data_IF_453678146413
#
_entry.id   IF_453678146413
#
_cell.length_a   1.000
_cell.length_b   1.000
_cell.length_c   1.000
_cell.angle_alpha   90.00
_cell.angle_beta   90.00
_cell.angle_gamma   90.00
#
_symmetry.space_group_name_H-M   'P 1'
#
loop_
_entity.id
_entity.type
_entity.pdbx_description
1 polymer ?
#
# COMPACT_ATOMS: atom_id res chain seq x y z
N UNK A 1 13.92 3.82 -23.61
CA UNK A 1 13.33 4.66 -24.21
C UNK A 1 11.93 4.74 -23.03
N UNK A 2 11.83 5.94 -21.84
CA UNK A 2 10.89 5.75 -20.80
C UNK A 2 9.97 5.74 -21.91
N UNK A 3 8.84 4.98 -21.36
CA UNK A 3 7.76 4.80 -21.73
C UNK A 3 6.85 6.12 -21.16
N UNK A 4 6.99 7.03 -21.56
CA UNK A 4 5.97 8.05 -21.36
C UNK A 4 4.63 7.71 -20.63
N UNK A 5 3.82 7.55 -19.56
CA UNK A 5 2.77 7.01 -18.82
C UNK A 5 2.13 7.90 -19.89
N UNK A 6 0.93 6.94 -21.13
CA UNK A 6 0.57 7.01 -21.41
C UNK A 6 -0.53 8.22 -20.70
N UNK A 7 -1.08 9.34 -21.15
CA UNK A 7 -1.53 10.65 -19.84
C UNK A 7 -2.83 9.74 -19.85
N UNK A 8 -3.02 9.91 -18.22
CA UNK A 8 -4.25 9.12 -17.60
C UNK A 8 -5.67 10.23 -18.11
N UNK A 9 -6.47 9.62 -18.65
CA UNK A 9 -7.35 10.27 -19.62
C UNK A 9 -8.76 10.07 -18.40
N UNK A 10 -8.74 11.24 -17.32
CA UNK A 10 -9.51 11.54 -16.10
C UNK A 10 -10.98 11.15 -16.73
N UNK A 11 -11.52 11.66 -17.71
CA UNK A 11 -12.85 11.26 -18.56
C UNK A 11 -12.89 9.99 -18.02
N UNK A 12 -12.22 9.10 -18.40
CA UNK A 12 -12.32 7.62 -18.34
C UNK A 12 -12.07 7.03 -17.49
N UNK A 13 -12.10 7.75 -16.35
CA UNK A 13 -12.02 7.13 -14.88
C UNK A 13 -12.79 7.40 -13.87
N UNK A 14 -13.79 6.60 -13.31
CA UNK A 14 -14.68 6.83 -11.96
C UNK A 14 -14.24 6.27 -10.91
N UNK A 15 -13.35 5.36 -10.92
CA UNK A 15 -13.14 4.67 -9.57
C UNK A 15 -11.46 4.87 -9.50
N UNK A 16 -10.95 5.06 -8.32
CA UNK A 16 -9.38 5.08 -7.80
C UNK A 16 -9.29 4.54 -7.21
N UNK A 17 -8.78 3.24 -7.50
CA UNK A 17 -8.60 2.29 -6.11
C UNK A 17 -6.29 2.71 -5.74
N UNK A 18 -6.36 2.85 -4.54
CA UNK A 18 -5.25 3.04 -3.90
C UNK A 18 -4.37 1.80 -2.75
N UNK A 19 -3.72 1.72 -3.17
CA UNK A 19 -2.92 1.32 -2.06
C UNK A 19 -2.34 1.87 -0.61
N UNK A 20 -2.36 0.74 -0.15
CA UNK A 20 -1.80 2.27 2.10
C UNK A 20 -0.53 2.06 1.77
N UNK A 21 0.49 1.09 1.52
CA UNK A 21 1.99 1.16 2.36
C UNK A 21 2.84 1.24 1.35
N UNK A 22 3.61 1.97 1.41
CA UNK A 22 4.93 2.32 -0.10
C UNK A 22 3.55 2.89 -0.92
N UNK A 23 2.41 3.52 -1.02
CA UNK A 23 1.33 4.32 -1.99
C UNK A 23 1.34 5.61 -1.22
N UNK A 24 0.27 5.42 -0.26
CA UNK A 24 -0.24 6.64 0.48
C UNK A 24 0.73 6.76 1.81
N UNK A 25 0.93 6.01 2.24
CA UNK A 25 1.69 6.30 3.47
C UNK A 25 3.80 6.03 3.02
N UNK A 26 4.60 6.27 3.62
CA UNK A 26 5.73 6.16 3.43
C UNK A 26 6.02 4.84 4.12
N UNK A 27 6.53 3.33 3.34
CA UNK A 27 7.15 2.68 3.59
C UNK A 27 8.12 2.40 4.11
N UNK A 28 9.04 3.48 4.80
CA UNK A 28 9.77 3.72 5.62
C UNK A 28 9.51 3.17 7.19
N UNK A 29 8.30 3.24 7.82
CA UNK A 29 7.74 2.49 9.09
C UNK A 29 7.52 1.06 8.59
N UNK A 30 6.88 0.56 7.88
CA UNK A 30 7.19 -1.00 7.73
C UNK A 30 8.60 -1.48 7.62
N UNK A 31 9.25 -0.75 6.80
CA UNK A 31 10.56 -1.21 6.79
C UNK A 31 11.53 -1.28 8.19
N UNK A 32 11.14 0.11 8.67
CA UNK A 32 11.96 0.07 9.84
C UNK A 32 11.17 -1.07 11.35
N UNK A 33 9.99 -0.88 10.91
CA UNK A 33 9.19 -2.40 11.89
C UNK A 33 9.70 -3.38 11.43
N UNK A 34 9.27 -3.80 10.52
CA UNK A 34 10.01 -5.58 10.17
C UNK A 34 11.31 -5.54 9.99
N UNK A 35 12.29 -4.46 9.50
CA UNK A 35 14.24 -4.74 9.16
C UNK A 35 14.84 -4.72 10.91
N UNK A 36 14.10 -3.94 11.63
CA UNK A 36 15.24 -2.94 12.53
C UNK A 36 14.27 -3.36 13.73
N UNK A 37 12.93 -2.78 14.13
CA UNK A 37 12.53 -2.85 15.57
C UNK A 37 12.04 -4.30 15.99
N UNK A 38 11.79 -5.36 15.41
CA UNK A 38 11.02 -6.68 15.53
C UNK A 38 12.17 -7.32 16.11
N UNK A 39 13.35 -7.40 14.91
CA UNK A 39 14.18 -7.99 15.32
C UNK A 39 15.24 -7.86 16.71
N UNK A 40 15.39 -6.62 17.21
CA UNK A 40 15.67 -5.66 18.59
C UNK A 40 15.08 -6.28 19.56
N UNK A 41 13.16 -6.03 19.87
CA UNK A 41 12.67 -6.83 20.15
C UNK A 41 12.31 -7.89 20.89
N UNK A 42 12.94 -8.65 19.53
CA UNK A 42 13.30 -10.39 19.62
C UNK A 42 14.39 -10.64 20.30
N UNK A 43 15.42 -10.03 20.11
CA UNK A 43 16.58 -10.28 20.91
C UNK A 43 16.51 -9.95 22.09
N UNK A 44 16.36 -8.82 22.34
CA UNK A 44 16.12 -8.22 24.12
C UNK A 44 14.89 -9.22 24.93
N UNK A 45 13.96 -10.17 24.42
CA UNK A 45 13.15 -10.54 24.88
C UNK A 45 13.78 -12.08 24.92
N UNK A 46 14.97 -12.27 24.13
CA UNK A 46 15.35 -13.88 24.22
C UNK A 46 17.22 -13.56 24.33
N UNK A 47 17.84 -12.67 24.96
CA UNK A 47 18.94 -12.32 24.88
C UNK A 47 20.00 -12.62 24.19
N UNK A 48 19.39 -12.26 22.54
CA UNK A 48 20.15 -12.34 21.56
C UNK A 48 20.88 -11.29 20.78
N UNK A 49 21.75 -11.20 20.14
CA UNK A 49 22.31 -9.70 19.66
C UNK A 49 21.46 -9.24 18.63
N UNK A 50 21.66 -7.79 17.78
CA UNK A 50 20.20 -7.86 17.18
C UNK A 50 20.51 -8.30 15.34
N UNK A 51 22.08 -8.94 15.32
CA UNK A 51 22.52 -9.42 14.45
C UNK A 51 22.17 -10.93 14.93
N UNK A 52 22.19 -11.85 15.60
CA UNK A 52 21.57 -13.56 15.67
C UNK A 52 20.16 -13.11 15.90
N UNK A 53 19.33 -11.91 16.17
CA UNK A 53 18.02 -12.31 15.52
C UNK A 53 17.46 -12.08 14.81
N UNK A 54 18.08 -11.01 13.94
CA UNK A 54 17.85 -11.34 12.06
C UNK A 54 18.59 -12.34 11.82
N UNK A 55 19.15 -13.01 11.90
CA UNK A 55 19.57 -14.22 11.25
C UNK A 55 18.78 -15.39 11.27
N UNK A 56 17.90 -15.60 12.46
CA UNK A 56 16.73 -15.98 12.92
C UNK A 56 15.66 -15.74 12.04
N UNK A 57 15.08 -14.77 12.28
CA UNK A 57 13.62 -13.89 11.64
C UNK A 57 13.93 -14.36 10.51
N UNK A 58 15.11 -13.71 9.28
CA UNK A 58 14.80 -13.48 7.61
C UNK A 58 14.32 -14.32 7.32
N UNK A 59 14.86 -15.45 7.60
CA UNK A 59 14.57 -16.86 6.98
C UNK A 59 12.83 -17.25 6.85
N UNK A 60 12.38 -17.05 7.80
CA UNK A 60 10.84 -17.19 8.39
C UNK A 60 10.10 -16.00 7.66
N UNK A 61 10.98 -14.45 7.76
CA UNK A 61 10.36 -13.71 6.97
C UNK A 61 10.03 -13.82 5.18
N UNK A 62 10.95 -14.30 4.62
CA UNK A 62 10.57 -14.53 3.21
C UNK A 62 10.23 -15.70 2.60
N UNK A 63 10.42 -16.84 4.03
CA UNK A 63 9.30 -17.96 3.18
C UNK A 63 7.90 -18.25 2.95
N UNK A 64 7.01 -16.80 3.58
CA UNK A 64 5.96 -16.25 3.71
C UNK A 64 5.35 -14.83 2.89
N UNK A 65 6.24 -14.36 2.14
CA UNK A 65 6.25 -13.21 1.78
C UNK A 65 5.16 -13.41 0.29
N UNK A 66 4.75 -11.96 0.49
CA UNK A 66 3.53 -12.19 -0.27
C UNK A 66 2.48 -13.35 -0.24
N UNK A 67 2.02 -13.80 1.09
CA UNK A 67 0.99 -14.41 1.68
C UNK A 67 0.34 -13.69 2.88
N UNK A 68 -1.41 -14.31 2.96
CA UNK A 68 -1.97 -13.56 3.72
C UNK A 68 -1.50 -13.52 5.19
N UNK A 69 -1.00 -14.65 5.48
CA UNK A 69 -0.16 -14.59 7.07
C UNK A 69 0.58 -13.58 6.94
N UNK A 70 1.96 -13.56 5.86
CA UNK A 70 2.65 -12.37 5.79
C UNK A 70 2.12 -11.00 6.51
N UNK A 71 1.28 -10.61 6.10
CA UNK A 71 0.48 -9.32 6.56
C UNK A 71 -0.20 -9.65 7.93
N UNK A 72 -0.24 -10.53 8.37
CA UNK A 72 -1.28 -11.08 9.56
C UNK A 72 -0.66 -10.64 10.39
N UNK A 73 -0.66 -9.67 11.31
CA UNK A 73 -0.11 -9.00 13.06
C UNK A 73 -0.39 -10.39 13.57
N UNK A 74 -1.76 -11.20 13.73
CA UNK A 74 -2.10 -12.09 14.91
C UNK A 74 -0.81 -13.43 14.17
N UNK A 75 -1.01 -13.63 12.99
CA UNK A 75 0.02 -14.34 12.92
C UNK A 75 1.28 -14.00 13.41
N UNK A 76 2.23 -13.07 13.48
CA UNK A 76 3.23 -12.93 13.46
C UNK A 76 3.20 -13.32 15.11
N UNK A 77 2.58 -12.28 16.10
CA UNK A 77 2.27 -11.79 17.48
C UNK A 77 2.43 -13.69 18.08
N UNK A 78 1.83 -14.65 17.13
CA UNK A 78 1.82 -15.92 18.12
C UNK A 78 3.16 -16.71 17.67
N UNK A 79 3.47 -16.30 16.37
CA UNK A 79 5.28 -17.00 16.00
C UNK A 79 6.20 -16.30 16.88
N UNK A 80 6.31 -15.04 16.95
CA UNK A 80 7.40 -14.24 17.82
C UNK A 80 7.04 -14.57 18.98
N UNK A 81 6.27 -14.71 19.91
CA UNK A 81 5.55 -14.38 21.08
C UNK A 81 5.29 -12.97 21.29
N UNK A 82 5.14 -12.60 21.00
CA UNK A 82 5.11 -10.85 20.91
C UNK A 82 4.05 -9.87 20.38
N UNK A 83 3.60 -8.83 21.28
CA UNK A 83 2.56 -7.84 20.59
C UNK A 83 2.82 -7.18 19.40
N UNK A 84 2.45 -7.36 18.54
CA UNK A 84 3.16 -7.41 17.38
C UNK A 84 2.66 -5.83 17.41
N UNK A 85 1.40 -5.20 17.51
CA UNK A 85 0.53 -4.25 17.36
C UNK A 85 0.90 -2.98 18.35
N UNK A 86 1.26 -3.87 19.79
CA UNK A 86 2.41 -2.70 20.88
C UNK A 86 3.72 -2.61 20.11
N UNK A 87 4.45 -3.52 19.72
CA UNK A 87 5.68 -3.09 19.08
C UNK A 87 5.12 -1.96 17.96
N UNK A 88 4.42 -1.94 17.44
CA UNK A 88 4.22 -0.68 15.92
C UNK A 88 3.80 0.45 16.84
N UNK A 89 3.31 0.39 18.25
CA UNK A 89 3.02 2.25 18.59
C UNK A 89 4.04 2.49 19.06
N UNK A 90 5.53 1.76 19.17
CA UNK A 90 6.42 2.37 19.80
C UNK A 90 7.24 3.24 18.79
N UNK A 91 7.05 2.70 17.53
CA UNK A 91 7.92 3.55 16.39
C UNK A 91 6.40 4.12 15.47
N UNK A 92 5.35 4.31 15.97
CA UNK A 92 4.31 5.11 15.40
C UNK A 92 4.62 6.67 14.66
N UNK A 93 5.58 7.74 15.35
CA UNK A 93 5.89 8.20 14.45
C UNK A 93 7.16 8.55 13.57
N UNK A 94 7.06 7.52 13.07
CA UNK A 94 7.91 7.16 12.11
C UNK A 94 6.15 6.81 10.59
N UNK A 95 4.91 6.78 11.19
CA UNK A 95 4.08 7.07 10.05
C UNK A 95 4.00 8.48 8.94
N UNK A 96 3.94 8.30 8.26
CA UNK A 96 4.20 9.70 7.41
C UNK A 96 3.09 9.62 6.04
N UNK A 97 2.66 10.17 5.69
CA UNK A 97 1.76 10.43 4.66
C UNK A 97 2.65 10.70 3.38
N UNK A 98 2.91 10.18 2.36
CA UNK A 98 3.79 10.57 1.03
C UNK A 98 3.39 12.14 0.56
N UNK A 99 4.18 12.70 0.25
CA UNK A 99 3.89 14.00 -0.29
C UNK A 99 2.68 14.16 -1.70
N UNK A 100 2.13 15.21 -1.29
CA UNK A 100 0.79 15.47 -2.10
C UNK A 100 0.14 14.32 -2.23
N UNK A 101 -0.15 13.58 -1.59
CA UNK A 101 -1.67 12.93 -1.30
C UNK A 101 -2.55 13.44 -0.72
N UNK A 102 -2.63 14.43 0.39
CA UNK A 102 -3.69 14.77 0.25
C UNK A 102 -4.58 15.81 -0.38
N UNK A 103 -3.12 16.43 -1.53
CA UNK A 103 -3.69 17.60 -2.60
C UNK A 103 -4.20 16.43 -3.42
N UNK A 104 -3.84 15.39 -3.56
CA UNK A 104 -4.91 14.62 -4.56
C UNK A 104 -5.48 13.91 -4.41
N UNK A 105 -6.16 13.74 -3.24
CA UNK A 105 -7.30 12.73 -2.78
C UNK A 105 -8.42 13.86 -2.40
N UNK A 106 -7.97 15.48 -2.54
CA UNK A 106 -9.03 16.45 -2.21
C UNK A 106 -9.29 16.88 -3.77
N UNK A 107 -8.52 16.56 -4.81
CA UNK A 107 -8.47 17.19 -6.17
C UNK A 107 -9.32 15.83 -6.65
N UNK A 108 -9.43 14.41 -6.29
CA UNK A 108 -10.03 13.32 -7.01
C UNK A 108 -11.57 13.53 -5.96
N UNK A 109 -11.65 14.51 -4.77
CA UNK A 109 -13.25 14.47 -4.60
C UNK A 109 -13.53 15.35 -5.04
N UNK A 110 -13.33 16.57 -5.61
CA UNK A 110 -13.94 18.02 -6.49
C UNK A 110 -13.79 17.15 -7.82
N UNK A 111 -13.20 16.57 -8.20
CA UNK A 111 -13.21 16.05 -9.37
C UNK A 111 -14.30 14.56 -9.92
N UNK A 112 -14.86 14.34 -8.31
CA UNK A 112 -16.37 13.10 -8.56
C UNK A 112 -16.09 11.87 -8.35
N UNK A 113 -14.33 11.57 -8.17
CA UNK A 113 -13.67 10.22 -8.34
C UNK A 113 -14.14 9.66 -6.99
N UNK A 114 -14.35 8.63 -7.50
CA UNK A 114 -14.68 7.48 -6.06
C UNK A 114 -13.55 6.82 -5.87
N UNK A 115 -12.68 6.85 -4.80
CA UNK A 115 -11.86 6.58 -3.64
C UNK A 115 -12.13 5.83 -2.79
N UNK A 116 -11.21 4.38 -3.08
CA UNK A 116 -11.56 2.90 -2.50
C UNK A 116 -10.15 2.98 -1.68
N UNK A 117 -9.68 3.06 -0.78
CA UNK A 117 -8.34 2.16 -0.39
C UNK A 117 -8.52 0.68 -0.10
N UNK A 118 -7.42 -0.23 -0.65
CA UNK A 118 -7.24 -1.55 -0.98
C UNK A 118 -5.82 -1.88 -0.42
N UNK A 119 -5.47 -2.55 0.64
CA UNK A 119 -4.53 -2.93 1.25
C UNK A 119 -4.57 -4.08 1.75
N UNK A 120 -3.26 -5.17 1.59
CA UNK A 120 -2.65 -6.23 2.48
C UNK A 120 -2.32 -6.12 3.90
N UNK A 121 -2.64 -4.77 4.28
CA UNK A 121 -2.57 -4.70 5.87
C UNK A 121 -3.67 -5.29 6.35
N UNK A 122 -3.21 -6.09 7.72
CA UNK A 122 -4.37 -6.43 8.63
C UNK A 122 -5.24 -5.68 9.12
N UNK A 123 -6.46 -6.01 9.61
CA UNK A 123 -7.61 -4.65 9.51
C UNK A 123 -7.04 -4.16 11.05
N UNK A 124 -6.35 -4.35 12.38
CA UNK A 124 -5.80 -3.74 13.49
C UNK A 124 -4.68 -2.83 12.96
N UNK A 125 -4.12 -3.73 11.95
CA UNK A 125 -3.03 -2.25 11.16
C UNK A 125 -3.42 -1.26 10.41
N UNK A 126 -4.53 -1.43 9.80
CA UNK A 126 -4.95 -0.28 8.80
C UNK A 126 -5.80 0.39 9.67
N UNK A 127 -6.58 0.13 10.72
CA UNK A 127 -7.50 0.68 12.16
C UNK A 127 -6.43 2.01 12.73
N UNK A 128 -5.24 1.36 12.91
CA UNK A 128 -3.36 2.36 14.14
C UNK A 128 -3.37 3.54 12.98
N UNK A 129 -3.66 2.73 11.45
CA UNK A 129 -2.62 3.76 10.55
C UNK A 129 -4.00 5.01 10.29
N UNK A 130 -4.80 4.48 10.16
CA UNK A 130 -5.88 5.61 10.00
C UNK A 130 -6.00 6.77 11.40
N UNK A 131 -6.12 5.76 12.27
CA UNK A 131 -6.09 6.78 13.50
C UNK A 131 -5.10 7.98 13.46
N UNK A 132 -3.98 7.78 12.89
CA UNK A 132 -2.88 8.82 13.15
C UNK A 132 -2.85 9.29 12.07
N UNK A 133 -3.21 9.26 10.89
CA UNK A 133 -3.52 10.17 9.85
C UNK A 133 -4.93 10.96 9.41
N UNK A 134 -4.92 12.20 8.13
CA UNK A 134 -5.75 12.41 7.91
C UNK A 134 -6.47 11.42 6.77
N UNK A 135 -6.02 10.00 6.38
CA UNK A 135 -6.99 9.66 5.17
C UNK A 135 -7.85 9.53 5.39
N UNK A 136 -8.48 8.72 6.32
CA UNK A 136 -9.80 8.44 6.98
C UNK A 136 -10.83 9.15 6.68
N UNK A 137 -10.93 10.46 6.50
CA UNK A 137 -11.95 11.49 5.91
C UNK A 137 -11.77 11.51 4.53
N UNK A 138 -10.88 11.39 4.26
CA UNK A 138 -10.79 11.65 2.18
C UNK A 138 -10.91 10.43 1.33
N UNK A 139 -11.51 8.81 1.80
CA UNK A 139 -11.72 7.68 1.73
C UNK A 139 -13.32 7.33 1.36
N UNK A 140 -14.20 6.85 0.47
CA UNK A 140 -15.52 6.84 0.84
C UNK A 140 -15.39 5.47 1.38
N UNK A 141 -14.38 4.19 1.24
CA UNK A 141 -13.98 2.80 1.65
C UNK A 141 -12.82 2.53 1.95
N UNK A 142 -12.30 1.52 3.00
CA UNK A 142 -11.30 0.88 2.84
C UNK A 142 -11.20 -0.46 3.17
N UNK A 143 -11.08 -1.54 2.00
CA UNK A 143 -10.95 -3.01 2.21
C UNK A 143 -9.61 -3.61 2.32
N UNK A 144 -9.48 -4.60 3.16
CA UNK A 144 -8.55 -5.16 3.67
C UNK A 144 -8.27 -6.46 2.95
N UNK A 145 -7.28 -7.16 2.27
CA UNK A 145 -7.01 -8.51 1.95
C UNK A 145 -7.72 -9.95 2.68
N UNK A 146 -7.69 -9.42 4.11
CA UNK A 146 -8.54 -10.04 5.62
C UNK A 146 -9.64 -10.23 5.15
N UNK A 147 -10.29 -8.82 4.59
CA UNK A 147 -12.25 -9.24 4.59
C UNK A 147 -11.95 -10.46 3.86
N UNK A 148 -11.24 -10.34 2.85
CA UNK A 148 -11.80 -11.23 1.26
C UNK A 148 -11.01 -12.49 1.72
N UNK A 149 -10.22 -13.06 2.49
CA UNK A 149 -9.28 -14.27 2.74
C UNK A 149 -7.96 -14.79 1.88
N UNK A 150 -8.19 -13.23 1.35
CA UNK A 150 -6.99 -13.66 0.08
C UNK A 150 -5.91 -12.49 -0.21
N UNK A 151 -4.73 -12.99 -0.61
CA UNK A 151 -3.57 -11.47 -1.05
C UNK A 151 -3.98 -10.78 -2.14
N UNK A 152 -3.56 -9.67 -2.56
CA UNK A 152 -3.49 -8.86 -3.47
C UNK A 152 -3.27 -9.59 -4.77
N UNK A 153 -1.49 -10.25 -4.65
CA UNK A 153 -0.90 -11.12 -5.19
C UNK A 153 -1.76 -11.97 -6.19
N UNK A 154 -2.24 -12.70 -5.46
CA UNK A 154 -3.65 -14.02 -5.81
C UNK A 154 -4.19 -14.19 -6.92
N UNK A 155 -4.44 -14.86 -7.65
CA UNK A 155 -5.69 -14.62 -8.80
C UNK A 155 -7.36 -14.46 -8.41
N UNK A 156 -7.43 -15.07 -6.84
CA UNK A 156 -8.74 -14.74 -6.36
C UNK A 156 -9.22 -13.79 -5.90
N UNK A 157 -8.19 -12.68 -5.57
CA UNK A 157 -8.48 -11.41 -4.98
C UNK A 157 -9.15 -10.46 -5.87
N UNK A 158 -9.25 -10.42 -7.10
CA UNK A 158 -10.27 -9.13 -7.61
C UNK A 158 -11.54 -10.05 -7.76
N UNK A 159 -11.73 -10.89 -8.20
CA UNK A 159 -13.18 -11.43 -8.10
C UNK A 159 -13.93 -11.59 -6.96
N UNK A 160 -12.91 -11.70 -5.76
CA UNK A 160 -13.68 -11.76 -4.22
C UNK A 160 -13.77 -9.95 -3.90
N UNK A 161 -12.96 -9.32 -4.69
CA UNK A 161 -13.17 -7.42 -4.04
C UNK A 161 -14.35 -7.05 -5.15
N UNK A 162 -14.29 -7.81 -6.45
CA UNK A 162 -15.74 -7.13 -7.18
C UNK A 162 -16.78 -7.49 -6.62
N UNK A 163 -16.88 -9.09 -5.96
CA UNK A 163 -18.35 -9.16 -5.50
C UNK A 163 -18.72 -8.00 -4.26
N UNK A 164 -17.82 -7.28 -3.64
CA UNK A 164 -18.13 -6.72 -2.41
C UNK A 164 -18.09 -5.24 -2.24
N UNK A 165 -17.12 -4.88 -3.85
CA UNK A 165 -17.06 -3.18 -4.04
C UNK A 165 -16.99 -3.43 -5.87
N UNK A 166 -18.34 -3.44 -6.78
CA UNK A 166 -18.74 -3.42 -7.75
C UNK A 166 -18.50 -2.24 -8.39
N UNK A 167 -17.24 -2.36 -9.68
CA UNK A 167 -17.02 -1.44 -10.95
C UNK A 167 -16.80 -1.83 -11.76
N UNK A 168 -16.67 -1.21 -12.48
CA UNK A 168 -15.92 -1.40 -14.17
C UNK A 168 -14.51 -1.08 -14.16
N UNK A 169 -13.66 -2.18 -14.48
CA UNK A 169 -12.64 -2.74 -14.57
C UNK A 169 -11.53 -1.55 -15.57
N UNK A 170 -12.60 -1.17 -16.71
CA UNK A 170 -12.33 -0.34 -17.78
C UNK A 170 -11.97 1.04 -17.27
N UNK A 171 -12.54 1.65 -16.35
CA UNK A 171 -12.80 2.42 -15.57
C UNK A 171 -11.91 2.38 -14.73
N UNK A 172 -11.71 2.07 -14.18
CA UNK A 172 -10.81 2.10 -12.99
C UNK A 172 -9.13 2.28 -13.50
N UNK A 173 -9.05 3.35 -12.22
CA UNK A 173 -7.54 2.99 -12.14
C UNK A 173 -6.89 2.58 -10.31
N UNK A 174 -5.95 1.84 -10.65
CA UNK A 174 -5.29 1.17 -9.15
C UNK A 174 -3.61 1.85 -9.23
N UNK A 175 -3.52 2.35 -7.88
CA UNK A 175 -2.10 2.52 -8.12
C UNK A 175 -1.40 2.00 -6.58
N UNK A 176 -0.40 1.06 -7.04
CA UNK A 176 0.12 0.54 -6.36
C UNK A 176 1.62 0.22 -6.18
N UNK A 177 2.65 0.42 -5.14
CA UNK A 177 4.11 0.34 -4.86
C UNK A 177 4.41 -1.47 -5.51
N UNK A 178 3.75 -2.30 -5.09
CA UNK A 178 4.17 -3.71 -5.20
C UNK A 178 3.97 -3.65 -6.88
N UNK A 179 4.55 -4.49 -7.66
CA UNK A 179 4.42 -4.72 -9.20
C UNK A 179 3.78 -6.15 -9.21
N UNK A 180 4.08 -7.00 -8.05
CA UNK A 180 3.11 -8.01 -8.10
C UNK A 180 1.51 -8.01 -8.23
N UNK A 181 1.56 -6.85 -7.38
CA UNK A 181 0.14 -6.83 -7.16
C UNK A 181 -0.75 -6.02 -8.39
N UNK A 182 -0.09 -4.86 -9.36
CA UNK A 182 -0.50 -4.26 -10.29
C UNK A 182 -0.40 -5.50 -11.21
N UNK A 183 0.16 -6.59 -11.10
CA UNK A 183 0.19 -7.72 -12.42
C UNK A 183 -1.23 -8.50 -12.57
N UNK A 184 -0.93 -8.61 -10.62
CA UNK A 184 -2.55 -9.93 -10.42
C UNK A 184 -3.71 -8.72 -11.07
N UNK A 185 -3.67 -7.57 -10.91
CA UNK A 185 -4.90 -6.68 -11.17
C UNK A 185 -5.01 -6.44 -13.07
N UNK A 186 -3.77 -6.01 -13.47
CA UNK A 186 -3.92 -6.64 -15.13
C UNK A 186 -4.26 -7.37 -15.76
N UNK A 187 -4.23 -8.93 -14.96
CA UNK A 187 -4.37 -10.19 -15.32
C UNK A 187 -6.00 -10.06 -15.23
N UNK A 188 -6.36 -9.41 -13.95
CA UNK A 188 -8.37 -9.25 -13.71
C UNK A 188 -9.06 -8.49 -14.57
N UNK A 189 -7.96 -7.36 -15.96
CA UNK A 189 -8.79 -6.83 -16.60
C UNK A 189 -8.69 -4.68 -16.12
N UNK A 190 -8.35 -4.63 -14.95
CA UNK A 190 -7.85 -3.37 -14.92
C UNK A 190 -7.11 -2.52 -15.60
N UNK A 191 -7.89 -1.58 -16.09
CA UNK A 191 -7.40 -0.75 -17.39
C UNK A 191 -6.26 0.05 -17.06
N UNK A 192 -6.17 0.59 -15.92
CA UNK A 192 -5.31 1.91 -15.58
C UNK A 192 -4.78 1.41 -14.39
N UNK A 193 -3.17 1.88 -14.49
CA UNK A 193 -2.52 0.73 -13.62
C UNK A 193 -0.86 1.79 -13.26
N UNK A 194 -0.93 2.22 -12.01
CA UNK A 194 0.28 2.86 -11.69
C UNK A 194 0.76 2.71 -10.57
N UNK A 195 2.03 2.64 -10.85
CA UNK A 195 3.53 2.15 -10.07
C UNK A 195 3.52 3.30 -8.95
N UNK A 196 4.12 3.18 -7.78
CA UNK A 196 4.97 4.20 -7.75
C UNK A 196 6.26 3.95 -7.56
N UNK A 197 7.56 4.54 -8.02
CA UNK A 197 8.50 4.87 -7.99
C UNK A 197 9.67 4.69 -6.44
N UNK A 198 9.14 5.51 -5.38
CA UNK A 198 9.81 6.09 -4.50
C UNK A 198 8.70 5.87 -2.94
N UNK A 199 8.25 3.69 -3.00
CA UNK A 199 7.51 3.79 -1.95
C UNK A 199 8.33 3.87 -0.38
N UNK A 200 9.38 4.50 -0.35
CA UNK A 200 10.32 4.60 1.11
C UNK A 200 11.05 5.43 0.84
N UNK A 201 10.76 7.07 1.67
CA UNK A 201 11.47 8.25 1.45
C UNK A 201 13.03 7.88 1.57
N UNK A 202 13.37 6.49 2.80
CA UNK A 202 14.85 7.15 3.58
C UNK A 202 15.63 5.83 1.83
N UNK A 203 15.42 5.37 0.97
CA UNK A 203 15.42 4.39 0.03
C UNK A 203 15.62 5.40 -1.35
N UNK A 204 16.75 4.74 -2.28
CA UNK A 204 16.34 5.68 -3.88
C UNK A 204 15.43 5.01 -4.37
N UNK A 205 15.09 6.05 -5.18
CA UNK A 205 13.75 5.76 -6.16
C UNK A 205 13.82 4.43 -6.84
N UNK A 206 12.86 3.29 -7.67
CA UNK A 206 13.00 2.27 -8.37
C UNK A 206 13.35 2.98 -9.98
N UNK A 207 13.68 2.07 -11.03
CA UNK A 207 13.50 2.19 -12.30
C UNK A 207 12.59 1.02 -11.98
N UNK A 208 11.33 1.08 -13.09
CA UNK A 208 10.25 0.17 -13.50
C UNK A 208 9.67 0.57 -14.96
N UNK A 209 9.88 -0.30 -15.73
CA UNK A 209 9.52 -0.30 -17.15
C UNK A 209 8.20 -1.02 -17.70
N UNK A 210 7.64 -2.39 -16.04
CA UNK A 210 7.14 -3.14 -16.90
C UNK A 210 5.05 -2.18 -16.30
N UNK A 211 5.23 -0.94 -15.82
CA UNK A 211 4.13 -0.03 -15.45
C UNK A 211 3.88 1.24 -15.73
N UNK A 212 3.35 2.21 -16.32
CA UNK A 212 3.43 3.11 -15.71
C UNK A 212 3.79 3.91 -14.41
N UNK A 213 4.98 4.79 -14.20
CA UNK A 213 5.38 5.07 -12.62
C UNK A 213 5.40 6.78 -12.87
N UNK A 214 4.87 6.58 -11.11
CA UNK A 214 5.37 8.32 -10.47
C UNK A 214 6.01 8.19 -9.72
N UNK A 215 6.89 9.39 -9.28
CA UNK A 215 7.79 9.47 -8.30
C UNK A 215 6.87 10.26 -6.86
N UNK A 216 6.12 10.95 -7.21
CA UNK A 216 5.41 11.67 -6.48
C UNK A 216 3.51 11.77 -6.93
N UNK A 217 2.75 12.32 -5.84
CA UNK A 217 1.88 12.32 -6.29
C UNK A 217 1.13 13.50 -7.44
N UNK A 218 2.32 14.45 -7.30
CA UNK A 218 2.30 16.05 -8.03
C UNK A 218 1.92 16.00 -9.19
N UNK A 219 2.50 14.74 -9.89
CA UNK A 219 2.60 14.22 -11.20
C UNK A 219 0.92 13.71 -11.88
N UNK A 220 0.16 13.98 -11.28
CA UNK A 220 -1.26 13.13 -11.02
C UNK A 220 -2.12 14.68 -11.50
N UNK A 221 -1.81 15.74 -10.30
CA UNK A 221 -2.35 16.96 -10.75
C UNK A 221 -2.58 17.82 -11.77
N UNK A 222 -3.30 18.70 -11.86
CA UNK A 222 -3.88 19.21 -13.05
C UNK A 222 -2.43 20.52 -12.26
N UNK A 223 -1.95 20.57 -14.07
CA UNK A 223 -0.82 21.86 -13.85
C UNK A 223 -1.63 23.04 -13.60
N UNK A 224 -1.24 24.10 -13.61
CA UNK A 224 -1.26 25.57 -13.18
C UNK A 224 -2.28 26.05 -13.99
N UNK A 225 -3.43 26.60 -13.35
CA UNK A 225 -4.38 26.75 -14.63
C UNK A 225 -5.52 25.19 -14.74
N UNK A 226 -5.40 24.61 -14.72
CA UNK A 226 -5.77 23.00 -15.47
C UNK A 226 -7.14 22.69 -14.50
N UNK A 227 -8.24 22.97 -15.01
CA UNK A 227 -9.61 22.69 -14.31
C UNK A 227 -9.59 21.21 -14.04
N UNK A 228 -10.71 21.07 -13.06
CA UNK A 228 -10.99 19.21 -13.02
C UNK A 228 -11.30 19.15 -14.27
N UNK A 229 -11.32 17.87 -14.91
CA UNK A 229 -12.40 17.08 -15.95
C UNK A 229 -13.88 17.29 -15.40
N UNK A 230 -14.72 17.74 -16.16
CA UNK A 230 -16.12 18.19 -16.13
C UNK A 230 -16.75 16.49 -16.00
#
# INVERSE_FOLDING_TARGET
MTVIPEKLDWSQIDNVFLDMDGTLLDLHFDNHFWLEHVPRRYGEARGLSLEAAKAELMPGFRNIEGTLSWYCVDHWSRELGLDILLLKQEVAHLIAVHPHVMDFLDWLAIAGKRRVLVTNAHQKTLEFKLQRTPLAGHLERAITSHDLGVAKESPGFWPRFHAIEPFDPERTLFVDDNLSVLESARRYGIRWLLAIKEPDSKKPGREIDAFPAIDNFSELLPGPGGRAPA
#
